data_IF_187708043505
#
_entry.id   IF_187708043505
#
_cell.length_a   1.000
_cell.length_b   1.000
_cell.length_c   1.000
_cell.angle_alpha   90.00
_cell.angle_beta   90.00
_cell.angle_gamma   90.00
#
_symmetry.space_group_name_H-M   'P 1'
#
loop_
_entity.id
_entity.type
_entity.pdbx_description
1 polymer ?
#
# COMPACT_ATOMS: atom_id res chain seq x y z
N UNK A 1 31.71 -4.61 -7.76
CA UNK A 1 31.31 -3.27 -7.36
C UNK A 1 29.78 -3.28 -8.18
N UNK A 2 29.18 -2.93 -7.06
CA UNK A 2 27.26 -2.72 -7.57
C UNK A 2 27.67 -1.27 -7.36
N UNK A 3 26.81 -0.75 -8.56
CA UNK A 3 26.56 0.50 -8.74
C UNK A 3 25.64 1.02 -7.64
N UNK A 4 25.98 2.36 -7.38
CA UNK A 4 25.27 3.03 -6.89
C UNK A 4 24.38 4.00 -7.61
N UNK A 5 22.88 3.96 -7.97
CA UNK A 5 22.53 5.05 -8.63
C UNK A 5 21.31 5.67 -7.62
N UNK A 6 21.14 5.03 -5.96
CA UNK A 6 19.70 5.36 -5.42
C UNK A 6 20.22 6.66 -4.35
N UNK A 7 19.78 7.64 -5.23
CA UNK A 7 19.50 8.98 -3.95
C UNK A 7 18.68 9.15 -3.61
N UNK A 8 18.57 9.66 -2.47
CA UNK A 8 17.63 9.89 -1.10
C UNK A 8 16.20 9.51 -1.85
N UNK A 9 15.76 10.23 -2.64
CA UNK A 9 14.01 9.75 -3.50
C UNK A 9 13.82 8.54 -3.80
N UNK A 10 15.05 7.93 -3.88
CA UNK A 10 14.65 6.36 -4.59
C UNK A 10 14.76 5.30 -3.22
N UNK A 11 15.34 5.85 -2.50
CA UNK A 11 15.33 4.80 -1.04
C UNK A 11 14.20 5.33 -0.31
N UNK A 12 13.82 6.61 -0.55
CA UNK A 12 12.59 6.87 0.03
C UNK A 12 10.99 6.11 -0.84
N UNK A 13 11.18 6.02 -2.01
CA UNK A 13 10.27 5.36 -2.63
C UNK A 13 10.57 3.95 -2.57
N UNK A 14 11.49 3.49 -2.42
CA UNK A 14 11.41 1.61 -1.91
C UNK A 14 11.29 1.15 -0.38
N UNK A 15 11.31 2.34 0.51
CA UNK A 15 10.78 2.64 1.68
C UNK A 15 8.90 2.13 1.99
N UNK A 16 8.09 3.23 0.84
CA UNK A 16 7.05 3.48 0.78
C UNK A 16 6.88 2.62 0.07
N UNK A 17 7.18 1.32 -1.08
CA UNK A 17 6.66 0.39 -1.94
C UNK A 17 6.56 -0.97 -0.65
N UNK A 18 8.04 -1.06 0.45
CA UNK A 18 7.94 -2.01 1.44
C UNK A 18 6.86 -1.76 2.66
N UNK A 19 6.24 -0.78 2.99
CA UNK A 19 5.16 0.02 3.60
C UNK A 19 3.84 -1.08 2.86
N UNK A 20 3.57 -0.74 1.57
CA UNK A 20 2.87 -1.32 0.66
C UNK A 20 2.83 -2.46 0.72
N UNK A 21 4.08 -3.58 0.36
CA UNK A 21 4.18 -4.52 0.49
C UNK A 21 3.72 -5.31 1.78
N UNK A 22 4.15 -4.99 3.27
CA UNK A 22 3.73 -5.01 4.79
C UNK A 22 2.21 -5.10 4.68
N UNK A 23 1.55 -3.98 3.94
CA UNK A 23 0.23 -3.52 4.29
C UNK A 23 -1.05 -4.48 3.55
N UNK A 24 -0.19 -5.38 2.61
CA UNK A 24 -0.84 -6.31 1.63
C UNK A 24 -0.61 -7.71 2.41
N UNK A 25 0.78 -7.64 2.63
CA UNK A 25 0.82 -9.52 2.92
C UNK A 25 0.88 -9.16 4.08
N UNK A 26 0.98 -8.57 5.48
CA UNK A 26 0.91 -8.72 6.68
C UNK A 26 2.42 -9.90 7.12
N UNK A 27 2.97 -9.72 6.30
CA UNK A 27 4.02 -11.03 6.44
C UNK A 27 6.04 -10.36 7.63
N UNK A 28 6.49 -11.05 8.05
CA UNK A 28 6.88 -10.62 9.15
C UNK A 28 8.35 -10.32 8.51
N UNK A 29 8.52 -10.93 7.37
CA UNK A 29 10.08 -10.68 6.41
C UNK A 29 9.93 -9.13 5.85
N UNK A 30 8.85 -8.81 5.41
CA UNK A 30 8.32 -7.66 4.66
C UNK A 30 8.54 -6.65 5.95
N UNK A 31 8.23 -6.42 7.46
CA UNK A 31 8.33 -5.59 8.74
C UNK A 31 9.92 -5.86 8.80
N UNK A 32 10.35 -7.03 8.70
CA UNK A 32 12.35 -6.24 8.46
C UNK A 32 12.73 -5.72 7.88
N UNK A 33 12.23 -5.97 6.39
CA UNK A 33 12.64 -5.30 5.39
C UNK A 33 12.41 -3.67 5.08
N UNK A 34 10.98 -3.01 5.81
CA UNK A 34 10.75 -1.76 6.31
C UNK A 34 11.70 -1.19 7.28
N UNK A 35 12.25 -2.31 8.20
CA UNK A 35 13.02 -1.34 9.45
C UNK A 35 14.25 -1.43 8.90
N UNK A 36 15.28 -2.14 7.92
CA UNK A 36 16.04 -1.90 7.00
C UNK A 36 16.45 -0.95 6.57
N UNK A 37 15.46 -0.67 5.33
CA UNK A 37 15.04 0.62 5.09
C UNK A 37 14.96 1.78 5.39
N UNK A 38 14.09 2.30 6.45
CA UNK A 38 14.36 3.11 7.88
C UNK A 38 15.41 3.25 8.25
N UNK A 39 16.74 2.50 8.37
CA UNK A 39 17.94 2.38 9.14
C UNK A 39 18.75 3.15 8.03
N UNK A 40 19.00 3.08 7.05
CA UNK A 40 19.43 3.69 5.68
C UNK A 40 19.25 5.03 5.41
N UNK A 41 17.73 4.95 5.35
CA UNK A 41 17.22 6.43 5.62
C UNK A 41 17.41 7.71 6.89
N UNK A 42 17.54 7.30 7.98
CA UNK A 42 17.41 7.75 8.82
C UNK A 42 19.39 8.12 8.55
N UNK A 43 20.08 7.27 8.32
CA UNK A 43 21.79 7.24 8.42
C UNK A 43 22.06 8.53 7.39
N UNK A 44 20.98 8.24 6.31
CA UNK A 44 21.07 9.56 5.07
C UNK A 44 20.80 11.08 5.58
N UNK A 45 20.17 10.84 6.83
CA UNK A 45 19.79 12.20 7.68
C UNK A 45 20.76 12.78 8.33
N UNK A 46 21.92 11.95 8.64
CA UNK A 46 22.71 12.00 9.94
C UNK A 46 22.45 11.82 10.97
N UNK A 47 23.46 10.45 11.93
CA UNK A 47 23.04 9.80 13.06
C UNK A 47 22.40 9.72 14.32
N UNK A 48 21.85 11.10 14.22
CA UNK A 48 20.69 11.26 15.40
C UNK A 48 18.84 11.47 14.80
N UNK A 49 19.33 11.41 13.50
CA UNK A 49 16.96 11.31 13.55
C UNK A 49 16.98 9.84 13.66
N UNK A 50 15.79 9.55 13.97
CA UNK A 50 15.63 8.29 14.12
C UNK A 50 14.07 8.53 13.83
N UNK A 51 13.70 8.93 12.64
CA UNK A 51 12.41 9.80 11.79
C UNK A 51 12.02 8.40 11.50
N UNK A 52 12.46 8.11 10.37
CA UNK A 52 12.21 6.69 9.53
C UNK A 52 12.36 5.82 10.71
N UNK A 53 13.01 5.13 11.50
CA UNK A 53 13.16 4.44 12.82
C UNK A 53 11.44 4.19 13.35
N UNK A 54 11.24 5.19 13.53
CA UNK A 54 10.21 5.96 14.73
C UNK A 54 9.00 5.81 14.13
N UNK A 55 8.96 6.21 12.71
CA UNK A 55 7.35 6.42 11.50
C UNK A 55 7.09 4.72 11.65
N UNK A 56 8.33 4.21 10.93
CA UNK A 56 8.18 2.54 10.67
C UNK A 56 7.42 1.87 11.76
N UNK A 57 8.06 1.95 13.09
CA UNK A 57 7.65 1.15 14.08
C UNK A 57 6.38 1.60 14.45
N UNK A 58 5.48 2.95 14.15
CA UNK A 58 4.12 3.35 14.47
C UNK A 58 3.27 2.25 13.79
N UNK A 59 3.98 2.62 12.59
CA UNK A 59 2.97 1.90 11.04
C UNK A 59 2.94 0.68 11.13
N UNK A 60 3.94 -0.05 11.54
CA UNK A 60 3.88 -1.19 11.73
C UNK A 60 2.93 -2.17 12.84
N UNK A 61 3.00 -1.61 14.07
CA UNK A 61 2.20 -1.53 14.90
C UNK A 61 0.34 -1.36 14.41
N UNK A 62 1.00 -0.19 14.01
CA UNK A 62 -0.57 0.10 13.65
C UNK A 62 -1.52 -0.82 12.38
N UNK A 63 -0.69 -0.92 11.31
CA UNK A 63 -1.05 -2.53 10.57
C UNK A 63 -1.31 -3.85 11.16
N UNK A 64 -0.83 -3.69 12.32
CA UNK A 64 -1.17 -5.23 13.25
C UNK A 64 -2.55 -4.43 14.27
N UNK A 65 -3.00 -4.26 14.19
CA UNK A 65 -3.94 -3.35 15.48
C UNK A 65 -3.67 -3.09 16.50
N UNK A 66 -2.70 -3.16 16.63
CA UNK A 66 -1.83 -2.95 18.05
C UNK A 66 -1.75 -1.70 18.73
N UNK A 67 -2.30 -0.42 18.25
CA UNK A 67 -2.37 1.08 18.56
C UNK A 67 -3.67 1.08 18.72
N UNK A 68 -4.03 2.29 20.20
CA UNK A 68 -5.84 2.06 20.20
C UNK A 68 -5.85 3.28 18.49
N UNK A 69 -4.52 4.65 18.09
CA UNK A 69 -5.60 5.09 16.88
C UNK A 69 -4.57 4.92 15.78
N UNK A 70 -4.76 3.36 15.38
CA UNK A 70 -4.31 2.40 14.39
C UNK A 70 -4.85 3.00 12.81
N UNK A 71 -5.80 3.32 13.09
CA UNK A 71 -6.43 4.02 11.62
C UNK A 71 -6.30 5.08 11.56
N UNK A 72 -6.35 6.39 12.26
CA UNK A 72 -5.44 7.50 12.25
C UNK A 72 -4.37 7.80 11.99
N UNK A 73 -3.61 6.92 12.76
CA UNK A 73 -2.04 6.87 12.21
C UNK A 73 -1.84 6.58 10.28
N UNK A 74 -2.24 5.87 9.90
CA UNK A 74 -2.53 5.03 8.48
C UNK A 74 -2.76 6.09 8.50
N UNK A 75 -4.38 6.68 8.32
CA UNK A 75 -4.23 7.68 7.07
C UNK A 75 -3.62 8.59 7.31
N UNK A 76 -3.26 9.77 8.86
CA UNK A 76 -1.98 10.32 8.43
C UNK A 76 -1.05 10.21 7.54
N UNK A 77 -0.44 8.79 7.48
CA UNK A 77 0.68 8.22 6.85
C UNK A 77 0.21 8.54 5.44
N UNK A 78 -0.99 7.96 4.89
CA UNK A 78 -1.72 7.99 3.25
C UNK A 78 -1.38 9.20 3.15
N UNK A 79 -2.11 10.26 3.49
CA UNK A 79 -2.17 11.88 3.26
C UNK A 79 -0.62 12.24 2.94
N UNK A 80 0.20 11.69 3.64
CA UNK A 80 1.81 12.50 3.34
C UNK A 80 2.61 11.71 2.12
N UNK A 81 1.96 10.48 1.23
CA UNK A 81 2.67 9.99 0.05
C UNK A 81 2.06 10.76 -0.86
N UNK A 82 3.44 11.55 -1.63
CA UNK A 82 3.48 12.11 -2.58
C UNK A 82 2.62 11.29 -3.74
N UNK A 83 3.09 10.65 -4.22
CA UNK A 83 3.10 9.37 -5.30
C UNK A 83 1.66 9.46 -5.53
N UNK A 84 1.02 9.54 -6.19
CA UNK A 84 -0.60 9.05 -6.12
C UNK A 84 -1.44 7.93 -6.26
N UNK A 85 -0.47 7.31 -7.19
CA UNK A 85 -0.97 5.82 -7.62
C UNK A 85 -0.38 5.19 -6.23
N UNK A 86 0.75 5.15 -5.46
CA UNK A 86 0.90 4.79 -4.43
C UNK A 86 0.07 5.22 -3.14
N UNK A 87 -0.27 6.33 -3.04
CA UNK A 87 -1.50 6.69 -2.34
C UNK A 87 -2.32 5.73 -1.95
N UNK A 88 -3.08 5.38 -3.77
CA UNK A 88 -4.16 4.49 -3.44
C UNK A 88 -4.16 3.74 -3.56
N UNK A 89 -3.05 2.78 -3.90
CA UNK A 89 -2.50 1.24 -3.44
C UNK A 89 -2.37 0.69 -1.91
N UNK A 90 -1.54 2.42 -1.10
CA UNK A 90 -1.53 2.03 0.14
C UNK A 90 -3.12 2.14 0.65
N UNK A 91 -4.14 3.14 0.42
CA UNK A 91 -5.27 3.43 1.44
C UNK A 91 -6.48 2.05 0.52
N UNK A 92 -6.33 1.52 -0.07
CA UNK A 92 -6.65 -0.03 -0.60
C UNK A 92 -6.02 -1.29 0.07
N UNK A 93 -4.87 -1.31 0.37
CA UNK A 93 -4.29 -2.24 0.99
C UNK A 93 -5.14 -1.80 3.02
N UNK A 94 -4.78 -0.80 3.27
CA UNK A 94 -5.45 -0.80 4.58
C UNK A 94 -7.15 -0.86 4.65
N UNK A 95 -7.90 -0.84 3.70
CA UNK A 95 -9.30 -0.75 4.23
C UNK A 95 -9.93 0.35 4.03
N UNK A 96 -9.11 1.15 3.75
CA UNK A 96 -9.51 2.47 3.46
C UNK A 96 -10.89 2.69 2.56
N UNK A 97 -12.17 3.53 3.07
CA UNK A 97 -12.89 3.62 1.65
C UNK A 97 -12.31 5.13 1.22
N UNK A 98 -12.26 5.12 -0.04
CA UNK A 98 -11.84 6.14 -0.85
C UNK A 98 -13.12 7.27 -0.59
N UNK A 99 -12.65 8.40 -0.15
CA UNK A 99 -13.89 9.60 -0.54
C UNK A 99 -13.75 10.20 -1.54
N UNK A 100 -14.77 9.33 -2.21
CA UNK A 100 -15.39 9.82 -3.22
C UNK A 100 -14.69 10.82 -4.63
N UNK A 101 -13.69 10.50 -5.04
CA UNK A 101 -13.38 10.95 -6.23
C UNK A 101 -14.09 9.37 -6.89
N UNK A 102 -15.63 9.93 -7.00
CA UNK A 102 -16.38 8.73 -7.99
C UNK A 102 -15.87 8.78 -9.61
N UNK A 103 -15.46 7.39 -9.49
CA UNK A 103 -15.22 6.85 -11.05
C UNK A 103 -16.65 7.67 -11.80
N UNK A 104 -15.98 8.97 -12.39
CA UNK A 104 -17.41 8.49 -13.60
C UNK A 104 -17.70 7.70 -13.98
N UNK A 105 -19.46 7.52 -13.79
CA UNK A 105 -20.08 6.62 -13.74
C UNK A 105 -20.12 6.32 -15.42
N UNK A 106 -19.69 5.36 -15.95
CA UNK A 106 -19.99 5.00 -17.16
C UNK A 106 -20.17 3.54 -16.96
N UNK A 107 -22.20 3.35 -16.50
CA UNK A 107 -22.40 2.10 -16.78
C UNK A 107 -22.01 1.20 -18.13
N UNK A 108 -20.74 0.54 -17.24
CA UNK A 108 -20.65 -0.44 -18.80
C UNK A 108 -21.74 -1.12 -19.21
N UNK A 109 -22.18 -0.97 -20.23
CA UNK A 109 -23.48 -1.69 -20.58
C UNK A 109 -22.62 -3.33 -20.76
N UNK A 110 -23.40 -4.01 -20.02
CA UNK A 110 -23.10 -5.42 -19.64
C UNK A 110 -23.64 -6.05 -21.12
N UNK A 111 -23.23 -5.95 -22.45
CA UNK A 111 -23.50 -6.77 -23.19
C UNK A 111 -23.78 -8.27 -22.96
N UNK A 112 -25.06 -8.06 -23.05
CA UNK A 112 -26.02 -9.68 -22.46
C UNK A 112 -25.47 -10.94 -24.42
N UNK A 113 -25.10 -9.54 -25.08
CA UNK A 113 -24.79 -10.05 -26.40
C UNK A 113 -23.60 -11.14 -26.69
N UNK A 114 -22.49 -11.26 -25.45
CA UNK A 114 -21.52 -12.09 -25.61
C UNK A 114 -21.61 -13.42 -26.02
N UNK A 115 -22.58 -13.45 -25.15
CA UNK A 115 -23.15 -14.88 -25.76
C UNK A 115 -24.61 -15.83 -26.18
N UNK A 116 -24.40 -14.75 -26.95
CA UNK A 116 -25.34 -14.68 -27.97
C UNK A 116 -24.76 -15.94 -29.28
N UNK A 117 -25.25 -16.89 -28.64
CA UNK A 117 -24.59 -18.36 -30.10
C UNK A 117 -24.38 -19.54 -29.34
N UNK A 118 -24.36 -19.29 -27.81
CA UNK A 118 -23.77 -20.50 -26.95
C UNK A 118 -25.05 -20.94 -26.68
N UNK A 119 -25.38 -22.40 -26.38
CA UNK A 119 -26.13 -23.72 -26.33
C UNK A 119 -26.89 -22.99 -24.66
N UNK A 120 -27.98 -22.52 -23.93
CA UNK A 120 -28.14 -22.27 -22.82
C UNK A 120 -27.95 -23.51 -21.82
N UNK A 121 -26.91 -23.31 -21.04
CA UNK A 121 -26.74 -24.69 -20.31
C UNK A 121 -27.47 -25.00 -19.23
N UNK A 122 -28.43 -26.32 -20.08
CA UNK A 122 -29.49 -26.77 -19.59
C UNK A 122 -30.05 -26.68 -18.01
N UNK A 123 -30.61 -26.17 -17.63
CA UNK A 123 -30.33 -26.98 -16.36
C UNK A 123 -31.01 -28.31 -15.94
N UNK A 124 -30.15 -28.90 -15.79
CA UNK A 124 -30.46 -30.21 -15.36
C UNK A 124 -31.07 -30.49 -13.65
N UNK A 125 -32.33 -30.96 -14.35
CA UNK A 125 -33.04 -31.22 -12.78
C UNK A 125 -32.98 -32.36 -12.73
N UNK A 126 -32.38 -32.69 -11.30
CA UNK A 126 -32.52 -33.62 -10.18
C UNK A 126 -33.86 -34.00 -9.76
#
# INVERSE_FOLDING_TARGET
MLQSPEGPHSLLRAWQLALLRLAVTRDESDRLNVVALAAELDCLGGESLHFFRRTSWQLCAALRGQLQDAEATLECFCRQIEEPRLRLAFAAAIGMPHSNHAPSRAPSKRNSDLFRGLPARGTASL
#
